data_IF_576176194952
#
_entry.id   IF_576176194952
#
_cell.length_a   1.000
_cell.length_b   1.000
_cell.length_c   1.000
_cell.angle_alpha   90.00
_cell.angle_beta   90.00
_cell.angle_gamma   90.00
#
_symmetry.space_group_name_H-M   'P 1'
#
loop_
_entity.id
_entity.type
_entity.pdbx_description
1 polymer ?
#
# COMPACT_ATOMS: atom_id res chain seq x y z
N UNK A 1 -14.26 -7.06 -3.81
CA UNK A 1 -14.49 -6.37 -5.06
C UNK A 1 -12.94 -5.80 -5.49
N UNK A 2 -12.91 -5.94 -6.42
CA UNK A 2 -11.83 -5.80 -7.60
C UNK A 2 -11.46 -4.31 -7.62
N UNK A 3 -10.09 -3.91 -7.46
CA UNK A 3 -9.30 -2.19 -7.15
C UNK A 3 -9.49 -1.84 -8.64
N UNK A 4 -9.96 -2.73 -9.71
CA UNK A 4 -10.65 -1.12 -11.10
C UNK A 4 -11.48 -0.62 -10.96
N UNK A 5 -12.03 -0.73 -9.92
CA UNK A 5 -12.95 0.71 -9.16
C UNK A 5 -11.96 2.28 -8.98
N UNK A 6 -11.72 2.38 -10.24
CA UNK A 6 -10.88 3.49 -10.77
C UNK A 6 -12.48 4.90 -10.46
N UNK A 7 -12.65 5.30 -9.91
CA UNK A 7 -14.07 6.74 -9.58
C UNK A 7 -15.18 5.44 -9.58
N UNK A 8 -16.31 6.13 -9.52
CA UNK A 8 -17.89 5.48 -9.58
C UNK A 8 -18.02 4.93 -10.23
N UNK A 9 -17.40 4.26 -11.14
CA UNK A 9 -17.66 3.61 -12.41
C UNK A 9 -16.83 1.96 -12.57
N UNK A 10 -17.84 1.12 -12.60
CA UNK A 10 -17.34 -0.35 -13.14
C UNK A 10 -16.93 -0.20 -14.52
N UNK A 11 -15.12 -0.41 -14.62
CA UNK A 11 -14.38 -0.75 -15.86
C UNK A 11 -14.79 -2.11 -16.04
N UNK A 12 -15.12 -1.99 -16.98
CA UNK A 12 -15.14 -3.49 -18.17
C UNK A 12 -14.02 -4.03 -19.00
N UNK A 13 -13.24 -2.60 -19.37
CA UNK A 13 -12.31 -2.72 -20.26
C UNK A 13 -11.02 -1.54 -20.37
N UNK A 14 -9.42 -1.77 -20.52
CA UNK A 14 -9.22 -1.31 -21.14
C UNK A 14 -9.19 0.65 -21.21
N UNK A 15 -10.19 0.12 -22.68
CA UNK A 15 -10.68 1.10 -23.25
C UNK A 15 -11.63 2.26 -22.45
N UNK A 16 -12.17 1.90 -21.71
CA UNK A 16 -12.74 2.39 -20.37
C UNK A 16 -12.18 3.46 -19.71
N UNK A 17 -10.69 3.33 -19.41
CA UNK A 17 -10.15 4.45 -18.81
C UNK A 17 -9.59 5.67 -19.62
N UNK A 18 -9.80 6.32 -18.68
CA UNK A 18 -9.90 7.90 -19.36
C UNK A 18 -8.74 8.53 -18.61
N UNK A 19 -7.88 9.00 -19.33
CA UNK A 19 -5.90 9.78 -19.43
C UNK A 19 -6.50 10.91 -18.46
N UNK A 20 -7.36 11.26 -18.15
CA UNK A 20 -8.04 12.39 -17.44
C UNK A 20 -8.06 11.99 -16.34
N UNK A 21 -8.84 10.73 -15.98
CA UNK A 21 -9.84 10.03 -14.84
C UNK A 21 -8.38 9.58 -14.33
N UNK A 22 -7.75 8.63 -14.54
CA UNK A 22 -6.39 8.36 -14.07
C UNK A 22 -5.55 9.38 -13.86
N UNK A 23 -5.13 10.19 -14.14
CA UNK A 23 -4.45 11.88 -13.67
C UNK A 23 -4.79 11.75 -12.47
N UNK A 24 -6.40 12.30 -12.11
CA UNK A 24 -7.17 12.45 -11.28
C UNK A 24 -6.87 12.11 -9.63
N UNK A 25 -7.00 10.61 -10.42
CA UNK A 25 -7.20 9.88 -9.22
C UNK A 25 -5.68 9.28 -8.61
N UNK A 26 -4.10 9.71 -9.14
CA UNK A 26 -3.11 9.46 -9.23
C UNK A 26 -2.56 10.56 -8.48
N UNK A 27 -3.35 12.32 -8.42
CA UNK A 27 -3.47 12.99 -7.59
C UNK A 27 -4.31 12.67 -6.35
N UNK A 28 -5.54 11.83 -6.19
CA UNK A 28 -5.96 11.81 -5.03
C UNK A 28 -5.26 10.78 -3.95
N UNK A 29 -4.93 9.91 -5.33
CA UNK A 29 -3.78 8.67 -4.10
C UNK A 29 -2.32 9.44 -3.66
N UNK A 30 -1.83 10.52 -4.20
CA UNK A 30 -0.74 11.44 -4.19
C UNK A 30 -0.69 11.99 -2.33
N UNK A 31 -2.38 12.32 -2.51
CA UNK A 31 -2.52 12.77 -0.95
C UNK A 31 -2.65 12.06 -0.42
N UNK A 32 -3.66 10.81 -0.49
CA UNK A 32 -3.71 9.70 0.78
C UNK A 32 -2.27 9.38 0.82
N UNK A 33 -1.38 9.01 0.00
CA UNK A 33 -0.14 8.81 0.38
C UNK A 33 0.84 9.78 1.24
N UNK A 34 0.39 10.96 1.14
CA UNK A 34 1.23 12.01 1.95
C UNK A 34 0.66 12.13 3.43
N UNK A 35 -0.64 11.78 3.20
CA UNK A 35 -1.21 11.78 4.39
C UNK A 35 -1.18 10.71 5.51
N UNK A 36 -1.46 9.36 4.68
CA UNK A 36 -0.85 8.32 5.43
C UNK A 36 0.95 8.54 5.93
N UNK A 37 1.77 8.88 5.31
CA UNK A 37 3.08 9.13 5.86
C UNK A 37 2.83 10.04 6.86
N UNK A 38 2.20 11.14 7.09
CA UNK A 38 2.33 11.74 8.20
C UNK A 38 1.74 11.31 9.37
N UNK A 39 0.30 10.79 9.05
CA UNK A 39 -0.20 9.36 10.40
C UNK A 39 0.63 8.81 10.58
N UNK A 40 1.57 7.89 10.09
CA UNK A 40 2.22 7.17 10.62
C UNK A 40 3.86 8.00 11.32
N UNK A 41 4.57 8.93 10.89
CA UNK A 41 5.14 9.53 11.34
C UNK A 41 4.75 10.64 12.75
N UNK A 42 3.69 10.65 12.74
CA UNK A 42 2.88 11.35 13.86
C UNK A 42 2.93 10.15 15.03
N UNK A 43 2.15 9.11 14.66
CA UNK A 43 2.23 7.82 15.72
C UNK A 43 3.36 7.14 15.82
N UNK A 44 4.47 7.12 15.12
CA UNK A 44 5.85 7.11 15.83
C UNK A 44 6.42 7.92 17.11
N UNK A 45 6.33 9.43 16.46
CA UNK A 45 6.65 10.34 17.16
C UNK A 45 6.01 10.11 18.50
N UNK A 46 4.42 9.59 18.59
CA UNK A 46 3.66 9.44 19.99
C UNK A 46 4.33 8.32 20.59
N UNK A 47 4.65 7.60 20.26
CA UNK A 47 5.13 6.12 20.57
C UNK A 47 6.56 6.26 21.33
N UNK A 48 7.39 6.82 20.52
CA UNK A 48 8.73 7.37 21.30
C UNK A 48 8.57 8.29 22.62
N UNK A 49 7.64 9.12 22.42
CA UNK A 49 7.10 9.93 23.70
C UNK A 49 6.95 9.22 24.94
N UNK A 50 5.40 8.35 24.75
CA UNK A 50 5.41 7.31 25.88
C UNK A 50 5.94 5.90 26.38
N UNK A 51 7.20 5.79 25.46
CA UNK A 51 8.30 4.65 25.84
C UNK A 51 9.06 6.08 26.74
N UNK A 52 9.65 7.19 26.33
CA UNK A 52 10.29 7.71 27.26
C UNK A 52 9.64 8.33 29.07
N UNK A 53 8.00 8.36 28.89
CA UNK A 53 7.32 8.15 29.55
C UNK A 53 7.42 7.07 30.51
N UNK A 54 7.49 6.11 29.72
CA UNK A 54 7.22 5.09 30.50
C UNK A 54 8.71 4.95 31.39
N UNK A 55 9.67 4.86 30.67
CA UNK A 55 11.20 4.71 30.93
C UNK A 55 10.88 5.62 32.50
N UNK A 56 10.40 6.90 32.72
CA UNK A 56 10.90 7.92 33.63
C UNK A 56 9.75 7.90 34.77
N UNK A 57 9.16 6.94 34.68
CA UNK A 57 7.71 6.50 35.52
C UNK A 57 8.22 6.24 36.43
N UNK A 58 7.88 6.64 37.80
CA UNK A 58 7.93 6.55 39.08
C UNK A 58 6.79 5.49 39.89
N UNK A 59 6.03 4.59 38.99
CA UNK A 59 5.42 4.06 39.49
C UNK A 59 5.10 2.81 38.20
N UNK A 60 4.36 1.52 38.97
CA UNK A 60 4.40 0.67 37.82
C UNK A 60 2.95 1.00 37.00
N UNK A 61 1.90 1.82 37.82
CA UNK A 61 0.29 2.06 37.02
C UNK A 61 0.91 2.98 36.07
N UNK A 62 1.94 4.01 35.72
CA UNK A 62 2.35 4.52 34.89
C UNK A 62 2.86 3.94 34.08
N UNK A 63 4.13 2.90 33.98
CA UNK A 63 4.43 1.71 32.96
C UNK A 63 3.62 1.17 32.51
N UNK A 64 2.26 0.65 32.98
CA UNK A 64 1.45 -0.05 32.46
C UNK A 64 0.60 0.61 31.53
N UNK A 65 0.45 2.05 31.36
CA UNK A 65 -0.41 3.33 31.15
C UNK A 65 0.41 3.87 30.00
N UNK A 66 1.82 3.82 29.88
CA UNK A 66 2.65 4.26 28.93
C UNK A 66 2.98 2.88 27.94
N UNK A 67 2.93 2.05 28.49
CA UNK A 67 2.92 0.40 27.62
C UNK A 67 1.64 0.54 26.40
N UNK A 68 0.66 0.31 27.36
CA UNK A 68 -0.84 0.71 26.95
C UNK A 68 -0.78 1.44 25.97
N UNK A 69 -0.44 3.15 26.07
CA UNK A 69 -0.33 3.80 24.74
C UNK A 69 0.16 3.74 23.93
N UNK A 70 1.19 3.04 24.28
CA UNK A 70 2.46 2.58 23.37
C UNK A 70 2.18 1.33 22.29
N UNK A 71 1.42 0.25 22.31
CA UNK A 71 0.57 -0.51 22.01
C UNK A 71 -0.97 0.16 21.12
N UNK A 72 -0.90 1.00 21.35
CA UNK A 72 -2.16 1.46 20.55
C UNK A 72 -1.26 2.48 19.47
N UNK A 73 -0.39 3.23 19.51
CA UNK A 73 0.96 3.71 18.91
C UNK A 73 0.96 3.22 17.54
N UNK A 74 1.54 1.42 18.45
CA UNK A 74 1.73 0.82 17.38
C UNK A 74 0.82 0.25 15.92
N UNK A 75 -0.16 0.15 16.56
CA UNK A 75 -1.77 -0.29 15.79
C UNK A 75 -1.67 0.78 14.71
N UNK A 76 -1.61 2.31 15.35
CA UNK A 76 -2.18 3.22 14.17
C UNK A 76 -0.62 3.37 13.41
N UNK A 77 0.55 2.72 13.82
CA UNK A 77 1.56 3.02 12.51
C UNK A 77 1.26 1.61 11.55
N UNK A 78 1.12 0.58 12.32
CA UNK A 78 0.18 -0.60 11.25
C UNK A 78 -0.48 0.08 10.20
N UNK A 79 -1.89 0.59 11.06
CA UNK A 79 -2.87 1.08 9.92
C UNK A 79 -2.11 2.33 9.03
N UNK A 80 -1.38 2.64 9.32
CA UNK A 80 -1.14 3.74 8.67
C UNK A 80 -0.03 3.09 6.84
N UNK A 81 1.12 2.51 7.57
CA UNK A 81 1.47 1.39 6.89
C UNK A 81 0.75 0.45 5.57
N UNK A 82 -0.53 0.24 6.60
CA UNK A 82 -1.44 -0.98 5.15
C UNK A 82 -2.04 -0.14 4.12
N UNK A 83 -2.14 1.58 4.17
CA UNK A 83 -3.08 2.55 3.76
C UNK A 83 -1.37 3.12 2.81
N UNK A 84 -0.08 3.49 3.55
CA UNK A 84 0.95 3.33 2.31
C UNK A 84 0.74 2.48 1.29
N UNK A 85 0.87 1.06 1.58
CA UNK A 85 1.20 0.05 1.10
C UNK A 85 0.32 -0.28 -0.30
N UNK A 86 -1.19 -0.29 0.38
CA UNK A 86 -2.26 -0.13 -0.83
C UNK A 86 -2.58 0.90 -1.53
N UNK A 87 -1.96 2.07 -1.61
CA UNK A 87 -1.69 3.40 -2.16
C UNK A 87 -0.85 3.03 -3.00
N UNK A 88 0.18 2.69 -2.79
CA UNK A 88 1.46 2.79 -3.42
C UNK A 88 1.33 1.44 -4.78
N UNK A 89 0.67 0.24 -4.40
CA UNK A 89 0.43 -0.43 -5.04
C UNK A 89 -0.90 -0.43 -6.29
N UNK A 90 -1.79 0.51 -5.92
CA UNK A 90 -2.18 1.79 -6.90
C UNK A 90 -1.96 2.46 -7.40
N UNK A 91 -1.22 3.48 -6.89
CA UNK A 91 -0.24 4.16 -7.82
C UNK A 91 0.75 3.52 -9.04
N UNK A 92 1.18 2.67 -8.51
CA UNK A 92 1.73 1.91 -9.71
C UNK A 92 0.66 0.89 -10.74
N UNK A 93 -0.45 1.06 -10.41
CA UNK A 93 -1.34 0.03 -11.30
C UNK A 93 -1.53 1.42 -12.37
N UNK A 94 -1.75 2.37 -11.72
CA UNK A 94 -2.34 3.58 -12.11
C UNK A 94 -1.12 4.41 -13.14
N UNK A 95 -0.18 4.17 -12.81
CA UNK A 95 0.72 4.10 -13.85
C UNK A 95 1.31 3.66 -14.98
N UNK A 96 0.94 2.01 -14.51
CA UNK A 96 0.84 0.94 -15.78
C UNK A 96 0.12 1.14 -16.28
N UNK A 97 -1.16 1.81 -16.59
CA UNK A 97 -2.42 1.86 -17.02
C UNK A 97 -1.96 3.10 -17.95
N UNK A 98 -1.49 4.19 -17.75
CA UNK A 98 -1.02 5.29 -17.82
C UNK A 98 0.21 5.07 -18.98
N UNK A 99 1.09 4.13 -18.71
CA UNK A 99 2.05 3.21 -19.99
C UNK A 99 1.34 2.65 -20.75
N UNK A 100 1.05 2.12 -20.89
CA UNK A 100 -0.27 1.59 -21.00
C UNK A 100 -0.60 2.67 -22.00
N UNK A 101 -1.81 3.02 -21.76
CA UNK A 101 -2.02 4.42 -22.74
C UNK A 101 -1.50 4.83 -23.45
N UNK A 102 0.00 5.24 -23.31
CA UNK A 102 0.63 5.93 -23.84
C UNK A 102 1.74 5.20 -25.23
N UNK A 103 1.44 3.87 -24.57
CA UNK A 103 2.14 2.95 -25.92
C UNK A 103 1.19 2.91 -27.46
N UNK A 104 -0.11 2.62 -26.45
CA UNK A 104 -0.81 2.63 -28.57
C UNK A 104 -0.67 3.77 -29.14
N UNK A 105 -0.80 4.96 -28.54
CA UNK A 105 -0.26 5.86 -29.29
C UNK A 105 1.26 6.21 -30.19
N UNK A 106 2.08 5.28 -29.85
CA UNK A 106 3.24 5.19 -30.56
C UNK A 106 3.54 3.87 -31.78
N UNK A 107 2.25 3.10 -31.73
CA UNK A 107 2.22 2.26 -32.83
C UNK A 107 2.98 0.96 -32.78
N UNK A 108 3.68 1.04 -32.16
CA UNK A 108 5.15 -0.10 -31.76
C UNK A 108 4.03 -1.66 -31.06
N UNK A 109 2.97 -1.66 -31.11
CA UNK A 109 2.17 -2.75 -29.54
C UNK A 109 0.94 -2.77 -29.66
N UNK A 110 0.54 -2.96 -30.92
CA UNK A 110 -0.79 -2.78 -31.59
C UNK A 110 -1.40 -4.40 -30.94
N UNK A 111 -0.80 -5.34 -31.25
CA UNK A 111 -1.22 -6.67 -30.67
C UNK A 111 -1.31 -7.23 -29.25
N UNK A 112 0.12 -6.42 -28.64
CA UNK A 112 -0.32 -6.42 -26.56
C UNK A 112 -1.57 -5.51 -26.28
N UNK A 113 -1.70 -4.51 -26.96
CA UNK A 113 -3.08 -3.94 -26.66
C UNK A 113 -4.46 -4.76 -26.90
N UNK A 114 -4.21 -5.33 -28.05
CA UNK A 114 -5.17 -6.00 -28.65
C UNK A 114 -6.06 -7.36 -27.78
N UNK A 115 -4.57 -7.58 -27.45
CA UNK A 115 -4.71 -8.72 -26.21
C UNK A 115 -5.14 -8.22 -24.90
N UNK A 116 -4.63 -7.16 -24.08
CA UNK A 116 -5.52 -6.27 -23.09
C UNK A 116 -6.94 -5.74 -23.21
N UNK A 117 -7.27 -5.14 -24.24
CA UNK A 117 -8.30 -4.94 -24.31
C UNK A 117 -9.30 -5.79 -24.44
N UNK A 118 -8.98 -7.11 -24.79
CA UNK A 118 -10.12 -8.06 -24.70
C UNK A 118 -9.89 -8.94 -23.84
N UNK A 119 -9.19 -9.11 -22.43
CA UNK A 119 -9.24 -9.30 -21.61
C UNK A 119 -10.78 -8.54 -20.39
N UNK A 120 -11.06 -9.44 -19.80
CA UNK A 120 -12.01 -9.38 -18.86
C UNK A 120 -11.42 -8.31 -17.40
N UNK A 121 -12.31 -7.57 -16.62
CA UNK A 121 -11.83 -7.30 -15.45
C UNK A 121 -10.94 -8.07 -14.50
N UNK A 122 -11.55 -9.11 -14.16
CA UNK A 122 -10.58 -9.83 -13.31
C UNK A 122 -9.09 -10.11 -14.12
N UNK A 123 -8.86 -10.44 -14.80
CA UNK A 123 -7.89 -10.95 -15.80
C UNK A 123 -6.67 -9.41 -15.70
N UNK A 124 -7.46 -8.12 -16.52
CA UNK A 124 -6.86 -6.93 -16.58
C UNK A 124 -6.19 -6.50 -14.71
N UNK A 125 -7.24 -6.68 -13.73
CA UNK A 125 -6.76 -6.31 -12.43
C UNK A 125 -5.34 -7.32 -11.84
N UNK A 126 -5.78 -8.80 -12.19
CA UNK A 126 -4.59 -9.48 -11.82
C UNK A 126 -2.99 -8.84 -12.91
N UNK A 127 -3.31 -8.61 -14.13
CA UNK A 127 -2.06 -8.03 -14.79
C UNK A 127 -1.83 -6.85 -14.58
N UNK A 128 -2.20 -5.78 -14.20
CA UNK A 128 -1.85 -4.47 -13.76
C UNK A 128 -1.19 -4.88 -12.09
N UNK A 129 -1.85 -5.78 -11.35
CA UNK A 129 -1.18 -5.72 -9.85
C UNK A 129 -0.06 -6.18 -9.77
N UNK A 130 0.62 -7.59 -10.70
CA UNK A 130 2.07 -7.82 -10.90
C UNK A 130 2.92 -7.01 -11.76
N UNK A 131 1.95 -6.01 -12.67
CA UNK A 131 3.05 -5.03 -12.63
C UNK A 131 3.57 -3.97 -12.28
N UNK A 132 2.40 -3.40 -11.32
CA UNK A 132 2.85 -2.64 -9.81
C UNK A 132 3.92 -2.98 -9.10
N UNK A 133 3.42 -4.77 -8.36
CA UNK A 133 4.48 -5.23 -7.88
C UNK A 133 5.73 -6.13 -8.35
N UNK A 134 6.14 -6.05 -9.48
CA UNK A 134 7.18 -5.65 -10.05
C UNK A 134 7.84 -4.57 -9.90
N UNK A 135 7.07 -3.61 -10.47
CA UNK A 135 7.73 -2.19 -9.79
C UNK A 135 8.08 -1.90 -8.73
N UNK A 136 7.22 -2.33 -7.96
CA UNK A 136 8.19 -2.19 -6.97
C UNK A 136 9.19 -2.62 -6.23
N UNK A 137 9.21 -3.67 -6.84
CA UNK A 137 10.83 -4.05 -6.64
C UNK A 137 11.82 -4.44 -8.12
N UNK A 138 11.31 -3.79 -9.12
CA UNK A 138 12.48 -3.56 -10.14
C UNK A 138 11.99 -2.40 -11.32
N UNK A 139 13.09 -1.70 -11.84
CA UNK A 139 12.50 -0.18 -13.09
C UNK A 139 12.00 -1.09 -14.25
N UNK A 140 11.08 -1.26 -14.36
CA UNK A 140 10.37 -2.48 -15.64
C UNK A 140 10.75 -1.58 -17.01
N UNK A 141 11.02 -3.16 -17.73
CA UNK A 141 10.96 -2.62 -19.34
C UNK A 141 9.92 -3.58 -20.07
N UNK A 142 9.31 -2.73 -21.27
CA UNK A 142 8.78 -3.58 -22.18
C UNK A 142 8.56 -5.13 -22.25
N UNK A 143 9.65 -5.84 -22.39
CA UNK A 143 9.59 -7.38 -22.51
C UNK A 143 9.12 -7.74 -21.37
N UNK A 144 9.42 -7.32 -20.14
CA UNK A 144 9.11 -8.13 -18.77
C UNK A 144 7.75 -7.72 -18.79
N UNK A 145 7.21 -6.65 -18.95
CA UNK A 145 5.28 -6.66 -19.09
C UNK A 145 4.48 -7.67 -19.81
N UNK A 146 5.28 -7.90 -21.17
CA UNK A 146 4.99 -9.10 -22.43
C UNK A 146 5.10 -10.49 -21.20
N UNK A 147 5.66 -10.71 -20.78
CA UNK A 147 6.28 -12.01 -20.27
C UNK A 147 5.15 -12.32 -18.37
N UNK A 148 4.78 -11.03 -17.82
CA UNK A 148 3.57 -11.01 -16.58
C UNK A 148 2.56 -11.50 -17.25
N UNK A 149 2.29 -11.01 -18.37
CA UNK A 149 1.10 -11.02 -19.33
C UNK A 149 0.65 -12.23 -19.54
N UNK A 150 1.58 -12.93 -19.37
CA UNK A 150 1.40 -14.78 -19.55
C UNK A 150 1.20 -15.80 -18.47
N UNK A 151 1.58 -15.47 -17.11
CA UNK A 151 2.28 -16.25 -16.12
C UNK A 151 1.28 -16.23 -14.76
N UNK A 152 0.14 -15.88 -14.97
CA UNK A 152 -0.57 -15.58 -12.98
C UNK A 152 -1.10 -16.96 -12.63
N UNK A 153 -0.53 -17.04 -11.26
CA UNK A 153 -1.51 -16.54 -9.60
C UNK A 153 -0.85 -16.97 -8.22
N UNK A 154 -0.84 -15.48 -7.47
CA UNK A 154 -2.00 -15.83 -6.81
C UNK A 154 -1.39 -14.31 -5.07
N UNK A 155 -2.14 -14.18 -4.42
CA UNK A 155 -2.01 -13.26 -3.13
C UNK A 155 -1.67 -13.60 -1.86
N UNK A 156 -1.23 -12.57 -1.12
CA UNK A 156 -0.68 -12.43 0.41
C UNK A 156 -1.84 -12.71 1.16
N UNK A 157 -1.76 -12.82 2.49
CA UNK A 157 -2.75 -12.58 3.77
C UNK A 157 -2.01 -12.25 4.79
N UNK A 158 -2.51 -10.96 6.16
CA UNK A 158 -2.15 -10.35 6.58
C UNK A 158 -2.84 -10.88 8.12
N UNK A 159 -2.41 -11.38 9.29
CA UNK A 159 -3.47 -11.64 10.94
C UNK A 159 -2.64 -10.48 11.67
N UNK A 160 -3.98 -10.38 12.80
CA UNK A 160 -3.97 -9.62 13.72
C UNK A 160 -3.81 -9.78 15.25
N UNK A 161 -3.08 -9.86 15.65
CA UNK A 161 -2.75 -10.01 17.15
C UNK A 161 -2.51 -8.92 18.29
N UNK A 162 -3.86 -8.98 18.91
CA UNK A 162 -4.13 -7.63 20.16
C UNK A 162 -3.79 -7.50 21.47
N UNK A 163 -3.23 -8.51 21.87
CA UNK A 163 -2.56 -8.80 23.29
C UNK A 163 -1.23 -8.66 22.74
N UNK A 164 -0.47 -9.42 22.18
CA UNK A 164 1.07 -9.32 21.80
C UNK A 164 1.79 -7.84 21.95
N UNK A 165 1.59 -6.84 20.95
CA UNK A 165 1.89 -5.74 21.10
C UNK A 165 2.11 -4.91 22.31
N UNK A 166 1.27 -4.74 23.46
CA UNK A 166 1.24 -4.30 25.02
C UNK A 166 2.25 -4.94 25.53
N UNK A 167 2.12 -6.37 25.30
CA UNK A 167 2.93 -6.88 26.33
C UNK A 167 4.55 -7.04 25.49
N UNK A 168 4.63 -6.72 24.32
CA UNK A 168 5.90 -6.30 23.79
C UNK A 168 6.86 -4.71 23.79
N UNK A 169 5.48 -4.01 24.44
CA UNK A 169 5.92 -2.83 24.90
C UNK A 169 6.66 -2.24 26.12
N UNK A 170 5.46 -3.33 27.07
CA UNK A 170 5.85 -3.71 28.77
C UNK A 170 7.15 -3.75 28.57
N UNK A 171 7.78 -4.96 27.60
CA UNK A 171 8.74 -5.49 27.42
C UNK A 171 10.24 -4.93 27.37
N UNK A 172 9.54 -4.14 26.19
CA UNK A 172 10.74 -2.56 25.84
C UNK A 172 11.07 -1.48 26.70
N UNK A 173 9.95 -1.53 27.74
CA UNK A 173 10.07 -0.05 28.88
C UNK A 173 10.95 -1.08 30.05
N UNK A 174 10.76 -2.15 30.23
CA UNK A 174 11.39 -2.65 31.31
C UNK A 174 13.49 -2.83 31.22
N UNK A 175 13.09 -3.53 29.74
CA UNK A 175 14.68 -3.58 29.27
C UNK A 175 15.47 -2.20 29.18
N UNK A 176 14.95 -1.23 28.74
CA UNK A 176 15.34 -0.03 28.68
C UNK A 176 15.63 0.58 30.36
N UNK A 177 14.95 0.19 31.57
CA UNK A 177 15.15 0.61 32.76
C UNK A 177 15.74 -0.01 33.64
N UNK A 178 16.31 -1.40 33.02
CA UNK A 178 17.26 -2.09 33.68
C UNK A 178 16.60 -3.20 34.23
N UNK A 179 15.47 -3.45 34.26
CA UNK A 179 14.30 -4.45 35.02
C UNK A 179 14.06 -5.69 33.72
#
# INVERSE_FOLDING_TARGET
>A
MGFLWFGNKAVKSLKDFKVRDLEKEKVALNVRWDIAQADRANASRLYDQFKDLGVNADSKDKVDRAAYEMGRQTKAIRAAEEVINTTQTRMGIVDAILDTKAMEKQQASSAMYEKLNNMDSEQLESVFTRIAEERMTSILNLEKVNSIVTAHSQPFALETHRDADTSEALKEINKARGE
#
